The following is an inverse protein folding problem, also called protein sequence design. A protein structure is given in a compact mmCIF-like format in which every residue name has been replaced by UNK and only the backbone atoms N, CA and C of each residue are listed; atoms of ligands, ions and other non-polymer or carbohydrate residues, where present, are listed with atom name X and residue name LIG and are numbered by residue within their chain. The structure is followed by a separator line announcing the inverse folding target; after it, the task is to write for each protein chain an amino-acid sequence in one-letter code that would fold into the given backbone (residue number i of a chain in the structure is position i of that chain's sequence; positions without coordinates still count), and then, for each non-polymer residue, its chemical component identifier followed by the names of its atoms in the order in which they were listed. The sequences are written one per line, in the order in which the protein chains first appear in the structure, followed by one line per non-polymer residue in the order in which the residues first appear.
data_IF_445525277707
#
_entry.id   IF_445525277707
#
_cell.length_a   1.000
_cell.length_b   1.000
_cell.length_c   1.000
_cell.angle_alpha   90.00
_cell.angle_beta   90.00
_cell.angle_gamma   90.00
#
_symmetry.space_group_name_H-M   'P 1'
#
loop_
_entity.id
_entity.type
_entity.pdbx_description
1 polymer ?
#
# COMPACT_ATOMS: atom_id res chain seq x y z
N UNK A 1 -8.87 -37.11 10.99
CA UNK A 1 -9.80 -36.13 11.44
C UNK A 1 -8.60 -34.72 11.64
N UNK A 2 -9.45 -34.09 11.52
CA UNK A 2 -8.60 -32.49 11.31
C UNK A 2 -8.74 -31.56 12.94
N UNK A 3 -7.54 -31.61 13.60
CA UNK A 3 -7.71 -30.61 15.03
C UNK A 3 -7.84 -29.14 14.71
N UNK A 4 -9.31 -28.82 14.60
CA UNK A 4 -9.61 -27.32 14.28
C UNK A 4 -8.56 -26.24 15.20
N UNK A 5 -8.31 -27.01 16.38
CA UNK A 5 -7.81 -26.23 17.54
C UNK A 5 -6.64 -25.54 16.86
N UNK A 6 -5.89 -26.25 16.54
CA UNK A 6 -4.57 -25.84 15.77
C UNK A 6 -4.98 -25.22 14.69
N UNK A 7 -5.70 -24.90 14.05
CA UNK A 7 -5.76 -24.30 12.54
C UNK A 7 -5.64 -23.33 12.87
N UNK A 8 -4.63 -22.36 11.97
CA UNK A 8 -4.40 -20.99 12.08
C UNK A 8 -5.53 -19.92 10.82
N UNK A 9 -6.84 -19.65 11.26
CA UNK A 9 -7.57 -18.90 10.75
C UNK A 9 -7.20 -17.33 10.59
N UNK A 10 -5.97 -16.99 11.04
CA UNK A 10 -5.15 -15.30 10.24
C UNK A 10 -5.83 -14.53 12.06
N UNK A 11 -5.67 -13.23 11.70
CA UNK A 11 -6.13 -11.94 11.75
C UNK A 11 -7.42 -11.26 11.60
N UNK A 12 -7.58 -10.21 12.27
CA UNK A 12 -9.00 -9.47 11.62
C UNK A 12 -8.25 -8.04 11.05
N UNK A 13 -6.66 -7.86 11.18
CA UNK A 13 -5.77 -6.93 10.28
C UNK A 13 -4.55 -7.56 10.09
N UNK A 14 -4.13 -7.95 8.27
CA UNK A 14 -3.05 -8.27 7.94
C UNK A 14 -1.73 -7.88 8.12
N UNK A 15 -1.60 -6.69 8.58
CA UNK A 15 -0.12 -6.37 9.20
C UNK A 15 0.13 -6.79 10.40
N UNK A 16 -0.65 -6.69 11.07
CA UNK A 16 -0.12 -7.19 12.80
C UNK A 16 -0.43 -8.77 12.77
N UNK A 17 -1.02 -9.41 11.42
CA UNK A 17 -0.87 -10.66 11.32
C UNK A 17 0.34 -11.36 10.78
N UNK A 18 1.05 -10.76 10.32
CA UNK A 18 2.33 -10.42 9.40
C UNK A 18 3.22 -9.94 10.22
N UNK A 19 3.19 -9.42 11.20
CA UNK A 19 4.20 -8.59 12.63
C UNK A 19 4.33 -9.64 13.27
N UNK A 20 3.29 -10.40 13.97
CA UNK A 20 2.99 -11.30 14.72
C UNK A 20 3.97 -13.04 14.39
N UNK A 21 3.42 -13.29 13.07
CA UNK A 21 3.80 -14.62 12.37
C UNK A 21 3.73 -14.44 11.19
N UNK A 22 5.35 -14.17 10.68
CA UNK A 22 5.48 -13.81 9.57
C UNK A 22 5.55 -15.24 9.02
N UNK A 23 6.13 -15.91 9.34
CA UNK A 23 6.51 -17.29 8.52
C UNK A 23 5.46 -17.97 8.27
N UNK A 24 4.30 -17.91 9.25
CA UNK A 24 2.86 -18.71 8.76
C UNK A 24 2.10 -17.77 7.95
N UNK A 25 2.04 -16.21 7.72
CA UNK A 25 2.11 -15.56 7.14
C UNK A 25 2.03 -15.80 5.42
N UNK A 26 3.14 -15.90 5.64
CA UNK A 26 3.71 -15.75 4.00
C UNK A 26 3.74 -17.79 3.53
N UNK A 27 3.50 -18.45 4.64
CA UNK A 27 2.95 -19.98 3.73
C UNK A 27 1.63 -20.01 3.45
N UNK A 28 1.16 -19.49 4.45
CA UNK A 28 -0.76 -18.90 3.74
C UNK A 28 -0.95 -17.87 2.95
N UNK A 29 -0.45 -17.09 2.44
CA UNK A 29 -0.85 -16.36 1.57
C UNK A 29 -1.03 -17.08 0.43
N UNK A 30 -2.38 -16.55 -0.25
CA UNK A 30 -3.42 -16.50 -1.59
C UNK A 30 -3.12 -15.70 -2.34
N UNK A 31 -2.25 -16.13 -3.60
CA UNK A 31 -2.40 -15.47 -4.57
C UNK A 31 -2.67 -16.01 -5.88
N UNK A 32 -4.08 -16.34 -6.26
CA UNK A 32 -4.30 -17.24 -7.10
C UNK A 32 -4.17 -16.82 -8.90
N UNK A 33 -3.77 -15.23 -9.08
CA UNK A 33 -3.56 -14.73 -10.15
C UNK A 33 -2.05 -14.03 -10.76
N UNK A 34 -1.18 -14.03 -9.35
CA UNK A 34 0.18 -13.95 -9.50
C UNK A 34 0.00 -12.38 -9.20
N UNK A 35 -0.67 -11.76 -8.60
CA UNK A 35 -0.50 -10.19 -8.69
C UNK A 35 1.17 -9.96 -7.80
N UNK A 36 1.12 -10.50 -6.84
CA UNK A 36 2.32 -10.08 -6.25
C UNK A 36 3.59 -10.04 -7.26
N UNK A 37 3.82 -10.56 -8.26
CA UNK A 37 4.68 -10.76 -9.07
C UNK A 37 4.20 -9.54 -9.82
N UNK A 38 3.18 -9.17 -10.37
CA UNK A 38 2.93 -7.96 -11.73
C UNK A 38 3.02 -6.69 -10.37
N UNK A 39 2.68 -6.47 -9.09
CA UNK A 39 2.87 -5.53 -8.35
C UNK A 39 4.27 -5.16 -8.13
N UNK A 40 4.94 -5.90 -8.10
CA UNK A 40 6.92 -6.03 -7.72
C UNK A 40 7.59 -5.64 -8.70
N UNK A 41 7.24 -6.39 -9.74
CA UNK A 41 8.18 -6.64 -11.28
C UNK A 41 7.39 -6.38 -12.23
N UNK A 42 6.27 -5.80 -12.72
CA UNK A 42 5.69 -5.81 -13.81
C UNK A 42 5.22 -4.03 -13.35
N UNK A 43 4.45 -3.51 -14.73
CA UNK A 43 4.11 -2.10 -14.77
C UNK A 43 2.64 -2.15 -13.72
N UNK A 44 2.20 -3.01 -13.13
CA UNK A 44 1.00 -2.25 -12.37
C UNK A 44 1.47 -2.11 -10.85
N UNK A 45 1.24 -0.39 -10.96
CA UNK A 45 1.21 0.12 -9.31
C UNK A 45 0.19 0.42 -8.55
N UNK A 46 -0.76 -0.35 -9.06
CA UNK A 46 -2.40 0.18 -8.09
C UNK A 46 -3.28 -0.96 -8.06
N UNK A 47 -3.16 -1.22 -6.77
CA UNK A 47 -4.11 -2.25 -6.38
C UNK A 47 -5.05 -1.98 -5.66
N UNK A 48 -6.66 -2.13 -6.37
CA UNK A 48 -8.00 -1.53 -5.72
C UNK A 48 -8.71 -3.00 -5.54
N UNK A 49 -9.70 -3.01 -4.67
CA UNK A 49 -10.89 -3.50 -4.26
C UNK A 49 -11.68 -3.08 -3.46
N UNK A 50 -12.35 -3.63 -2.59
CA UNK A 50 -13.17 -3.35 -1.77
C UNK A 50 -12.88 -3.35 -0.07
N UNK A 51 -13.48 -3.24 0.98
CA UNK A 51 -12.80 -2.80 2.00
C UNK A 51 -12.93 -4.29 2.80
N UNK A 52 -11.66 -5.38 3.04
CA UNK A 52 -11.79 -6.04 3.18
C UNK A 52 -11.27 -7.58 2.75
N UNK A 53 -10.94 -7.18 0.61
CA UNK A 53 -11.14 -7.66 0.13
C UNK A 53 -9.31 -7.96 0.16
N UNK A 54 -8.43 -8.51 0.97
CA UNK A 54 -7.03 -8.53 1.16
C UNK A 54 -6.48 -7.50 0.67
N UNK A 55 -6.03 -6.00 0.35
CA UNK A 55 -5.02 -5.27 -0.22
C UNK A 55 -4.08 -4.65 0.99
N UNK A 56 -4.62 -4.88 2.15
CA UNK A 56 -2.81 -4.87 2.58
C UNK A 56 -2.15 -5.84 3.17
N UNK A 57 -3.16 -7.47 2.87
CA UNK A 57 -2.55 -8.68 3.06
C UNK A 57 -1.25 -8.46 1.62
N UNK A 58 -1.72 -7.93 0.63
CA UNK A 58 -0.73 -7.92 -0.73
C UNK A 58 0.49 -6.81 -0.58
N UNK A 59 0.11 -6.05 0.46
CA UNK A 59 1.43 -4.89 0.84
C UNK A 59 2.19 -5.50 2.05
N UNK A 60 1.43 -6.35 3.21
CA UNK A 60 2.26 -7.16 4.24
C UNK A 60 3.09 -8.06 3.18
N UNK A 61 2.51 -8.83 2.68
CA UNK A 61 3.32 -9.87 1.81
C UNK A 61 4.41 -9.52 1.14
N UNK A 62 4.41 -8.80 0.26
CA UNK A 62 5.31 -7.54 -0.77
C UNK A 62 6.52 -7.58 0.32
N UNK A 63 6.25 -6.67 1.14
CA UNK A 63 7.20 -6.33 2.85
C UNK A 63 7.61 -7.04 2.87
N UNK A 64 7.32 -8.73 3.36
CA UNK A 64 7.86 -10.32 3.94
C UNK A 64 8.80 -10.67 2.93
N UNK A 65 8.17 -10.73 1.60
CA UNK A 65 9.02 -11.17 0.71
C UNK A 65 10.27 -10.60 -0.38
N UNK A 66 9.96 -9.15 -0.63
CA UNK A 66 10.75 -8.62 -1.20
C UNK A 66 12.11 -8.41 -1.26
N UNK A 67 12.66 -8.57 0.42
CA UNK A 67 14.08 -8.67 0.42
C UNK A 67 14.62 -10.10 -0.26
N UNK A 68 14.13 -11.22 0.24
CA UNK A 68 14.60 -11.86 -0.61
C UNK A 68 14.74 -11.92 -2.14
N UNK A 69 13.97 -11.14 -2.76
CA UNK A 69 14.32 -10.72 -4.08
C UNK A 69 15.52 -9.48 -4.08
N UNK A 70 15.60 -8.53 -3.61
CA UNK A 70 16.68 -7.78 -3.39
C UNK A 70 15.89 -6.16 -3.48
N UNK A 71 15.01 -6.13 -3.18
CA UNK A 71 14.32 -5.15 -2.77
C UNK A 71 13.79 -4.78 -1.56
N UNK A 72 14.42 -3.65 -1.39
CA UNK A 72 13.89 -2.85 -0.35
C UNK A 72 12.37 -2.29 -0.37
N UNK A 73 11.41 -2.71 0.71
CA UNK A 73 10.25 -2.30 0.77
C UNK A 73 9.65 -0.99 1.97
N UNK A 74 9.33 -0.13 1.71
CA UNK A 74 8.77 0.93 2.26
C UNK A 74 7.04 0.94 2.57
N UNK A 75 6.59 0.70 3.85
CA UNK A 75 5.09 0.63 3.71
C UNK A 75 4.85 1.96 4.60
N UNK A 76 3.87 2.68 4.01
CA UNK A 76 3.64 4.18 4.47
C UNK A 76 2.04 4.01 4.58
N UNK A 77 1.46 4.73 6.08
CA UNK A 77 -0.23 4.86 6.38
C UNK A 77 -0.21 6.79 6.04
N UNK A 78 -1.65 6.74 5.52
CA UNK A 78 -2.23 7.69 5.12
C UNK A 78 -3.13 8.01 6.57
N UNK A 79 -3.20 6.95 7.55
CA UNK A 79 -4.59 7.02 8.46
C UNK A 79 -4.30 8.14 9.71
N UNK A 80 -3.58 9.09 9.76
CA UNK A 80 -3.08 9.97 10.59
C UNK A 80 -2.94 11.24 10.28
N UNK A 81 -4.37 11.56 8.87
CA UNK A 81 -4.22 13.17 8.68
C UNK A 81 -5.52 13.75 9.31
N UNK A 82 -4.80 14.84 9.94
CA UNK A 82 -5.48 16.32 10.13
C UNK A 82 -6.20 17.20 8.68
N UNK A 83 -7.46 17.18 8.88
CA UNK A 83 -8.06 18.00 7.44
C UNK A 83 -7.84 19.39 7.33
N UNK A 84 -7.04 20.13 8.23
CA UNK A 84 -6.90 21.38 8.00
C UNK A 84 -5.09 21.25 7.35
N UNK A 85 -4.74 20.32 7.68
CA UNK A 85 -3.55 20.33 6.68
C UNK A 85 -3.51 20.64 5.29
N UNK A 86 -4.35 19.90 4.74
CA UNK A 86 -4.79 19.86 3.04
C UNK A 86 -5.17 21.19 2.99
N UNK A 87 -6.32 21.69 3.21
CA UNK A 87 -6.75 23.10 3.14
C UNK A 87 -5.95 24.23 3.19
N UNK A 88 -4.97 24.32 3.77
CA UNK A 88 -3.69 24.92 3.17
C UNK A 88 -3.25 24.70 2.45
N UNK A 89 -2.76 23.84 1.70
CA UNK A 89 -2.27 23.54 0.09
C UNK A 89 -3.14 24.45 -0.62
N UNK A 90 -4.29 24.47 -1.02
CA UNK A 90 -5.28 24.97 -1.98
C UNK A 90 -4.42 26.99 -1.83
N UNK A 91 -4.58 27.46 -1.05
CA UNK A 91 -4.28 29.06 -0.86
C UNK A 91 -2.65 29.40 -1.96
N UNK A 92 -1.89 27.83 -2.06
CA UNK A 92 -0.48 28.15 -2.73
C UNK A 92 -0.68 27.97 -4.05
N UNK A 93 -1.82 27.92 -4.60
CA UNK A 93 -1.85 27.14 -6.12
C UNK A 93 -2.67 28.75 -6.67
N UNK A 94 -2.48 29.65 -7.61
CA UNK A 94 -3.07 30.37 -8.40
C UNK A 94 -3.23 30.24 -10.18
N UNK A 95 -2.39 29.27 -10.32
CA UNK A 95 -2.66 28.67 -11.79
C UNK A 95 -3.37 27.63 -12.51
N UNK A 96 -4.32 26.84 -11.77
CA UNK A 96 -5.90 26.51 -12.25
C UNK A 96 -5.90 24.93 -12.72
N UNK A 97 -4.78 24.57 -11.69
CA UNK A 97 -4.49 23.34 -11.83
C UNK A 97 -4.89 22.58 -11.28
N UNK A 98 -4.56 20.82 -10.38
CA UNK A 98 -4.40 20.37 -8.67
C UNK A 98 -3.71 20.55 -7.98
N UNK A 99 -3.50 21.23 -7.28
CA UNK A 99 -2.33 21.94 -6.47
C UNK A 99 -1.92 20.86 -5.20
N UNK A 100 -2.65 19.70 -5.76
CA UNK A 100 -2.17 18.30 -4.73
C UNK A 100 -1.03 17.35 -5.42
N UNK A 101 -1.25 17.33 -6.96
CA UNK A 101 -0.39 16.73 -7.75
C UNK A 101 1.15 17.21 -7.50
N UNK A 102 1.32 18.82 -7.42
CA UNK A 102 2.65 18.97 -7.22
C UNK A 102 3.41 18.55 -5.67
N UNK A 103 2.11 18.79 -5.01
CA UNK A 103 2.59 18.73 -3.63
C UNK A 103 2.95 17.22 -3.49
N UNK A 104 1.88 15.91 -4.27
CA UNK A 104 2.17 14.61 -3.70
C UNK A 104 3.78 14.38 -4.00
N UNK A 105 3.91 14.98 -5.58
CA UNK A 105 5.14 14.68 -6.05
C UNK A 105 6.29 14.61 -5.49
N UNK A 106 6.38 16.27 -4.65
CA UNK A 106 7.66 16.60 -3.67
C UNK A 106 8.11 15.60 -2.23
N UNK A 107 6.39 15.08 -1.77
CA UNK A 107 6.46 14.25 -0.75
C UNK A 107 6.50 12.87 -1.22
N UNK A 108 6.32 12.35 -2.25
CA UNK A 108 6.90 11.44 -2.65
C UNK A 108 8.03 10.88 -2.88
N UNK A 109 8.83 12.23 -3.81
CA UNK A 109 10.34 12.32 -3.87
C UNK A 109 11.13 12.38 -3.13
N UNK A 110 10.91 13.28 -1.47
CA UNK A 110 11.34 12.88 0.06
C UNK A 110 11.34 11.60 0.47
N UNK A 111 10.43 10.58 0.38
CA UNK A 111 10.28 9.64 0.69
C UNK A 111 11.46 8.81 -0.02
N UNK A 112 11.41 8.67 -1.40
CA UNK A 112 12.13 7.96 -1.80
C UNK A 112 13.49 8.37 -1.54
N UNK A 113 14.16 9.62 -1.46
CA UNK A 113 15.50 10.37 -1.21
C UNK A 113 15.89 9.41 0.50
N UNK A 114 14.80 9.52 1.15
CA UNK A 114 14.78 8.80 2.08
C UNK A 114 15.06 7.11 2.22
N UNK A 115 14.31 6.39 1.72
CA UNK A 115 14.71 5.13 1.15
C UNK A 115 16.14 4.63 0.50
N UNK A 116 16.51 5.51 -0.04
CA UNK A 116 17.94 5.68 -0.92
C UNK A 116 19.05 6.04 0.14
N UNK A 117 18.45 7.20 1.10
CA UNK A 117 19.68 7.42 2.03
C UNK A 117 19.87 6.32 3.12
N UNK A 118 19.03 5.40 3.35
CA UNK A 118 18.50 4.61 4.49
C UNK A 118 19.71 3.40 4.15
N UNK A 119 19.20 2.94 3.04
CA UNK A 119 19.87 1.95 2.05
C UNK A 119 21.05 1.78 1.20
N UNK A 120 21.35 2.88 1.14
CA UNK A 120 22.59 2.96 0.34
C UNK A 120 23.17 4.56 0.78
N UNK A 121 24.34 4.12 1.66
CA UNK A 121 25.07 5.07 2.53
C UNK A 121 26.43 5.50 2.19
N UNK A 122 26.54 5.02 0.99
CA UNK A 122 27.81 5.10 0.34
C UNK A 122 27.89 5.69 -1.37
N UNK A 123 26.83 6.48 -1.22
CA UNK A 123 26.50 7.43 -2.24
C UNK A 123 27.84 8.66 -2.28
N UNK A 124 27.94 8.66 -3.19
CA UNK A 124 29.20 9.85 -3.54
C UNK A 124 28.55 10.80 -4.40
N UNK A 125 27.48 10.88 -4.65
CA UNK A 125 26.81 12.18 -5.92
C UNK A 125 26.40 13.69 -4.94
N UNK A 126 27.48 14.40 -5.03
CA UNK A 126 27.49 15.59 -4.46
C UNK A 126 25.94 16.03 -4.31
N UNK A 127 25.66 16.05 -5.46
CA UNK A 127 24.22 16.62 -5.43
C UNK A 127 22.89 16.35 -4.63
N UNK A 128 23.29 14.63 -4.37
CA UNK A 128 22.24 13.85 -3.61
C UNK A 128 22.68 13.94 -2.17
N UNK A 129 23.96 14.31 -2.10
CA UNK A 129 24.59 14.46 -0.63
C UNK A 129 24.25 15.36 -0.55
N UNK A 130 24.05 17.14 -1.17
CA UNK A 130 23.47 18.34 -1.00
C UNK A 130 21.51 18.44 -0.37
N UNK A 131 20.98 17.30 -1.09
CA UNK A 131 19.38 17.45 -0.90
C UNK A 131 19.51 16.47 0.17
N UNK A 132 20.03 15.27 0.60
CA UNK A 132 20.29 14.64 2.14
C UNK A 132 20.39 15.76 3.21
N UNK A 133 21.63 16.52 2.73
CA UNK A 133 21.85 17.21 4.29
C UNK A 133 20.43 18.66 4.22
N UNK A 134 20.43 18.86 2.99
CA UNK A 134 19.01 19.95 3.71
C UNK A 134 17.60 19.60 3.86
N UNK A 135 17.64 18.25 3.71
CA UNK A 135 15.99 17.64 3.91
C UNK A 135 16.31 17.02 5.77
N UNK A 136 17.50 17.03 5.93
CA UNK A 136 17.64 16.44 7.49
C UNK A 136 17.66 17.40 7.91
N UNK A 137 18.80 18.55 7.20
CA UNK A 137 18.53 19.97 8.69
C UNK A 137 16.99 20.64 8.57
N UNK A 138 16.05 20.17 7.72
CA UNK A 138 14.86 20.71 7.98
C UNK A 138 14.12 19.45 8.93
N UNK A 139 14.56 18.58 8.83
CA UNK A 139 13.79 17.24 9.47
C UNK A 139 13.19 16.49 8.86
N UNK A 140 13.47 16.27 7.37
CA UNK A 140 12.40 15.85 6.72
C UNK A 140 13.00 14.08 6.77
N UNK A 141 13.99 14.04 7.05
CA UNK A 141 14.58 12.73 6.98
C UNK A 141 14.39 12.29 8.39
N UNK A 142 14.39 12.66 9.48
CA UNK A 142 14.18 11.79 11.12
C UNK A 142 13.82 10.36 10.76
N UNK A 143 14.73 9.59 11.25
CA UNK A 143 14.26 7.92 11.77
C UNK A 143 12.54 7.49 11.75
N UNK A 144 12.06 8.39 12.88
CA UNK A 144 10.72 7.88 12.52
C UNK A 144 9.42 9.01 12.15
N UNK A 145 9.95 9.64 10.88
CA UNK A 145 8.86 10.24 10.27
C UNK A 145 7.53 9.11 9.64
N UNK A 146 6.77 9.41 9.96
CA UNK A 146 5.43 8.82 9.54
C UNK A 146 5.62 10.14 8.21
N UNK A 147 4.44 9.57 6.53
CA UNK A 147 4.15 10.46 5.84
C UNK A 147 3.55 11.50 6.24
N UNK A 148 2.80 11.59 7.39
CA UNK A 148 2.02 12.81 7.67
C UNK A 148 2.49 13.67 8.39
N UNK A 149 4.20 13.40 9.07
CA UNK A 149 4.85 14.59 9.41
C UNK A 149 5.64 15.11 8.22
N UNK A 150 5.94 14.70 7.43
CA UNK A 150 6.82 15.22 6.07
C UNK A 150 5.41 15.71 5.70
N UNK A 151 4.24 15.14 5.46
CA UNK A 151 2.88 16.46 4.98
C UNK A 151 3.11 17.79 5.48
N UNK A 152 2.80 17.49 7.11
CA UNK A 152 2.51 18.29 8.08
C UNK A 152 3.83 19.39 7.92
N UNK A 153 5.14 19.15 7.63
CA UNK A 153 6.04 20.06 7.64
C UNK A 153 6.19 20.81 6.11
N UNK A 154 5.82 20.14 5.23
CA UNK A 154 5.88 20.72 3.95
C UNK A 154 4.68 21.85 4.36
N UNK A 155 3.79 21.89 4.55
CA UNK A 155 2.48 22.59 4.66
C UNK A 155 2.30 23.68 5.68
N UNK A 156 3.26 23.21 6.93
CA UNK A 156 3.33 24.61 8.10
C UNK A 156 4.95 25.53 7.57
N UNK A 157 5.85 24.76 7.17
CA UNK A 157 6.99 25.51 6.95
C UNK A 157 7.16 26.71 5.75
N UNK A 158 7.44 27.54 6.17
CA UNK A 158 8.50 28.69 5.65
C UNK A 158 9.62 27.71 5.21
N UNK A 159 9.55 26.53 5.71
CA UNK A 159 10.92 25.70 5.08
C UNK A 159 11.03 25.60 3.49
N UNK A 160 10.13 26.20 2.62
CA UNK A 160 10.12 26.19 1.36
C UNK A 160 11.59 27.20 1.24
N UNK A 161 11.46 28.05 1.97
CA UNK A 161 12.48 29.11 1.84
C UNK A 161 13.89 28.71 2.41
N UNK A 162 14.30 28.20 3.30
CA UNK A 162 15.56 27.27 3.45
C UNK A 162 16.04 26.14 2.95
N UNK A 163 14.91 25.05 2.24
CA UNK A 163 15.48 24.31 1.05
C UNK A 163 15.85 25.12 0.32
N UNK A 164 15.63 26.81 0.08
CA UNK A 164 15.69 27.30 -1.31
C UNK A 164 16.84 28.00 -1.49
N UNK A 165 17.26 28.45 -0.06
CA UNK A 165 19.03 28.69 0.26
C UNK A 165 19.71 28.00 0.26
N UNK A 166 19.51 26.77 0.26
CA UNK A 166 20.60 25.59 0.02
C UNK A 166 21.24 25.29 -1.58
N UNK A 167 20.06 25.69 -2.53
CA UNK A 167 19.99 25.58 -3.87
C UNK A 167 20.41 26.40 -4.47
N UNK A 168 20.02 27.96 -3.77
CA UNK A 168 20.57 28.97 -4.79
C UNK A 168 22.27 29.36 -4.31
N UNK A 169 22.64 28.78 -3.37
CA UNK A 169 24.38 28.31 -3.50
C UNK A 169 24.71 27.55 -4.67
N UNK A 170 24.43 26.88 -5.31
CA UNK A 170 24.44 25.64 -6.86
C UNK A 170 24.20 26.63 -7.90
N UNK A 171 23.68 27.66 -8.43
CA UNK A 171 23.41 28.51 -8.93
C UNK A 171 24.08 28.31 -10.96
N UNK A 172 23.93 27.93 -11.14
CA UNK A 172 24.00 27.79 -12.78
C UNK A 172 23.11 27.33 -14.09
N UNK A 173 22.19 26.89 -12.75
CA UNK A 173 20.02 26.56 -13.98
C UNK A 173 19.07 27.36 -13.24
N UNK A 174 19.29 28.77 -13.22
CA UNK A 174 18.17 29.20 -12.27
C UNK A 174 17.69 30.50 -13.46
N UNK A 175 16.49 29.86 -14.13
CA UNK A 175 16.07 31.18 -14.89
C UNK A 175 15.26 32.03 -14.33
N UNK A 176 14.84 33.20 -14.52
CA UNK A 176 13.96 34.08 -13.45
C UNK A 176 12.45 34.02 -13.70
N UNK A 177 12.43 33.07 -13.34
CA UNK A 177 10.78 32.62 -12.40
C UNK A 177 10.50 32.22 -11.51
N UNK A 178 9.80 33.14 -10.57
CA UNK A 178 9.65 32.97 -9.45
C UNK A 178 8.41 31.63 -9.32
N UNK A 179 8.80 30.34 -8.78
CA UNK A 179 8.35 28.97 -8.73
C UNK A 179 8.30 29.18 -7.16
N UNK A 180 7.48 28.96 -6.46
CA UNK A 180 7.31 29.04 -5.31
C UNK A 180 6.58 27.77 -4.66
N UNK A 181 7.38 26.98 -3.37
CA UNK A 181 7.05 25.62 -2.88
C UNK A 181 7.30 24.02 -3.13
N UNK A 182 6.32 23.38 -3.17
CA UNK A 182 6.54 22.07 -3.51
C UNK A 182 7.38 22.02 -5.29
N UNK A 183 6.97 22.62 -6.24
CA UNK A 183 7.30 22.40 -7.44
C UNK A 183 8.66 22.91 -7.18
N UNK A 184 9.55 23.67 -6.46
CA UNK A 184 10.82 24.00 -6.81
C UNK A 184 11.45 22.77 -6.03
N UNK A 185 10.59 22.33 -4.96
CA UNK A 185 11.41 21.04 -4.22
C UNK A 185 11.76 20.03 -4.90
N UNK A 186 10.62 19.41 -5.53
CA UNK A 186 10.51 18.31 -6.64
C UNK A 186 11.15 18.35 -7.58
N UNK A 187 11.79 19.51 -8.43
CA UNK A 187 12.63 19.94 -9.59
C UNK A 187 14.10 19.67 -8.84
N UNK A 188 14.42 19.90 -7.91
CA UNK A 188 15.36 20.13 -7.01
C UNK A 188 16.08 18.71 -6.75
N UNK A 189 15.25 18.05 -6.12
CA UNK A 189 15.32 16.31 -5.31
C UNK A 189 15.08 15.65 -7.09
N UNK A 190 14.72 16.11 -7.95
CA UNK A 190 14.42 15.35 -8.93
C UNK A 190 15.87 15.22 -9.99
N UNK A 191 16.43 16.81 -10.17
CA UNK A 191 17.61 16.84 -10.69
C UNK A 191 18.74 16.31 -9.93
N UNK A 192 18.76 15.87 -8.62
CA UNK A 192 19.90 15.59 -7.67
C UNK A 192 20.29 14.58 -7.61
N UNK A 193 18.89 13.19 -8.11
CA UNK A 193 19.09 11.99 -7.88
C UNK A 193 19.36 11.72 -10.04
N UNK A 194 19.24 12.29 -10.41
CA UNK A 194 19.60 11.94 -12.14
C UNK A 194 20.87 11.42 -11.76
N UNK A 195 22.05 12.26 -11.65
CA UNK A 195 23.03 11.50 -11.49
C UNK A 195 23.99 9.81 -10.33
N UNK A 196 22.48 9.39 -9.38
CA UNK A 196 22.43 8.31 -8.97
C UNK A 196 22.64 7.22 -9.53
N UNK A 197 23.61 6.09 -9.26
CA UNK A 197 23.64 4.74 -9.94
C UNK A 197 23.46 3.82 -8.69
N UNK A 198 22.39 2.92 -8.63
CA UNK A 198 22.03 1.85 -7.96
C UNK A 198 21.90 1.11 -8.26
N UNK A 199 22.58 -0.38 -7.47
CA UNK A 199 21.81 -1.39 -8.53
C UNK A 199 20.82 -2.33 -7.52
N UNK A 200 20.39 -1.49 -5.96
CA UNK A 200 19.19 -1.90 -5.90
C UNK A 200 18.14 -1.40 -5.71
N UNK A 201 16.93 -2.39 -5.78
CA UNK A 201 15.20 -2.15 -6.33
C UNK A 201 14.87 -1.14 -4.71
N UNK A 202 13.98 -0.31 -4.95
CA UNK A 202 12.79 0.21 -4.18
C UNK A 202 11.69 0.15 -4.55
N UNK A 203 10.80 -0.14 -3.32
CA UNK A 203 9.30 -0.07 -3.66
C UNK A 203 8.80 0.63 -2.62
N UNK A 204 7.89 1.77 -3.09
CA UNK A 204 7.12 2.49 -1.66
C UNK A 204 6.13 1.88 -1.88
N UNK A 205 4.94 1.71 -0.40
CA UNK A 205 3.65 1.29 -0.49
C UNK A 205 3.15 2.16 0.14
N UNK A 206 1.94 2.87 -0.37
CA UNK A 206 0.75 3.56 -0.13
C UNK A 206 -0.56 3.27 -0.03
N UNK A 207 -0.67 2.83 1.33
CA UNK A 207 -1.95 2.44 2.16
C UNK A 207 -2.63 3.53 3.06
N UNK A 208 -3.87 2.64 3.46
CA UNK A 208 -4.67 3.51 4.66
C UNK A 208 -4.93 5.22 4.64
N UNK A 209 -5.60 4.99 2.93
CA UNK A 209 -6.01 5.88 1.83
C UNK A 209 -7.59 5.97 2.93
N UNK A 210 -8.55 5.31 3.48
CA UNK A 210 -9.63 4.90 4.09
C UNK A 210 -9.78 6.21 5.09
N UNK A 211 -8.94 7.10 5.79
CA UNK A 211 -8.99 7.22 6.43
C UNK A 211 -8.68 8.84 6.71
N UNK A 212 -7.80 9.36 5.36
CA UNK A 212 -7.48 10.60 5.33
C UNK A 212 -8.52 12.30 5.38
N UNK A 213 -9.90 11.58 5.49
CA UNK A 213 -10.92 12.93 5.17
C UNK A 213 -12.15 12.47 5.97
N UNK A 214 -12.49 12.92 7.29
CA UNK A 214 -13.87 12.82 7.35
C UNK A 214 -15.15 13.54 6.86
N UNK A 215 -14.37 14.31 5.81
CA UNK A 215 -14.84 16.00 4.72
C UNK A 215 -14.31 15.42 3.23
N UNK A 216 -15.87 14.90 2.58
CA UNK A 216 -15.98 14.58 1.36
C UNK A 216 -15.28 15.87 0.44
N UNK A 217 -15.78 17.19 0.00
CA UNK A 217 -15.42 17.58 -0.36
C UNK A 217 -14.01 18.06 -1.13
N UNK A 218 -13.16 17.80 -0.24
CA UNK A 218 -11.43 17.93 -0.51
C UNK A 218 -10.86 16.52 -0.99
N UNK A 219 -11.89 15.38 -0.14
CA UNK A 219 -10.91 13.94 -0.43
C UNK A 219 -10.78 13.90 -1.97
N UNK A 220 -11.63 13.81 -2.74
CA UNK A 220 -11.78 13.24 -4.24
C UNK A 220 -9.98 14.38 -4.94
N UNK A 221 -9.97 15.75 -4.84
CA UNK A 221 -9.18 16.23 -5.11
C UNK A 221 -7.64 15.91 -4.81
N UNK A 222 -7.58 16.04 -3.18
CA UNK A 222 -6.02 15.55 -2.79
C UNK A 222 -5.75 13.70 -3.78
N UNK A 223 -7.01 12.64 -3.19
CA UNK A 223 -6.71 11.28 -4.19
C UNK A 223 -6.83 11.41 -5.14
N UNK A 224 -7.11 12.41 -6.25
CA UNK A 224 -6.56 11.93 -7.72
C UNK A 224 -5.30 12.63 -7.78
N UNK A 225 -5.00 13.83 -6.87
CA UNK A 225 -3.65 14.32 -7.00
C UNK A 225 -2.46 13.64 -6.73
N UNK A 226 -2.63 12.99 -5.61
CA UNK A 226 -1.84 11.72 -5.22
C UNK A 226 -1.64 10.12 -6.65
N UNK A 227 -2.93 9.77 -6.97
CA UNK A 227 -2.80 8.74 -7.80
C UNK A 227 -2.16 9.33 -9.19
N UNK A 228 -2.58 10.43 -9.73
CA UNK A 228 -1.17 11.37 -10.85
C UNK A 228 0.08 11.68 -10.36
N UNK A 229 0.09 12.09 -8.97
CA UNK A 229 2.04 11.47 -8.76
C UNK A 229 2.72 10.85 -8.32
N UNK A 230 1.60 9.63 -8.34
CA UNK A 230 2.43 8.35 -8.49
C UNK A 230 2.69 8.06 -10.07
N UNK A 231 1.73 7.85 -10.81
CA UNK A 231 1.95 7.72 -12.21
C UNK A 231 3.00 8.57 -13.01
N UNK A 232 2.92 10.04 -12.53
CA UNK A 232 4.36 10.75 -13.14
C UNK A 232 5.69 9.90 -12.34
N UNK A 233 5.75 10.28 -11.15
CA UNK A 233 7.19 9.72 -10.31
C UNK A 233 7.09 8.15 -10.87
N UNK A 234 6.30 7.56 -11.22
CA UNK A 234 6.86 5.85 -11.31
C UNK A 234 7.45 6.39 -13.39
N UNK A 235 6.34 7.16 -14.20
CA UNK A 235 7.36 7.50 -15.44
C UNK A 235 8.39 7.87 -15.10
N UNK A 236 8.69 8.90 -14.08
CA UNK A 236 10.33 9.49 -14.31
C UNK A 236 10.89 8.48 -13.97
N UNK A 237 10.86 7.49 -12.74
CA UNK A 237 11.85 6.51 -12.67
C UNK A 237 12.11 5.17 -13.82
N UNK A 238 11.07 5.32 -14.36
CA UNK A 238 11.60 4.00 -15.72
C UNK A 238 12.44 4.85 -17.04
N UNK A 239 12.74 6.29 -16.93
CA UNK A 239 13.71 6.93 -17.74
C UNK A 239 14.89 7.28 -16.73
N UNK A 240 14.95 6.68 -15.78
CA UNK A 240 16.43 6.71 -14.84
C UNK A 240 16.83 5.51 -14.78
N UNK A 241 18.56 5.73 -14.30
CA UNK A 241 18.75 4.28 -14.17
C UNK A 241 18.24 3.20 -12.21
N UNK A 242 17.89 4.25 -11.38
CA UNK A 242 17.18 4.46 -10.24
C UNK A 242 15.82 3.19 -10.81
N UNK A 243 16.00 2.10 -9.82
CA UNK A 243 14.60 0.69 -10.06
C UNK A 243 13.70 1.52 -8.93
N UNK A 244 13.25 2.68 -9.08
CA UNK A 244 12.12 2.63 -8.03
C UNK A 244 10.57 2.69 -7.96
N UNK A 245 9.82 2.10 -7.55
CA UNK A 245 8.48 1.93 -7.90
C UNK A 245 7.60 2.45 -6.53
N UNK A 246 6.35 3.02 -7.05
CA UNK A 246 5.64 3.64 -6.13
C UNK A 246 4.35 2.78 -6.32
N UNK A 247 3.78 2.06 -5.12
CA UNK A 247 2.45 1.27 -4.72
C UNK A 247 1.57 1.83 -4.58
N UNK A 248 -0.02 2.23 -4.89
CA UNK A 248 -1.11 2.48 -4.10
C UNK A 248 -1.62 1.53 -3.91
N UNK A 249 -2.35 1.07 -2.82
CA UNK A 249 -3.32 0.30 -2.09
C UNK A 249 -4.57 1.22 -2.15
N UNK A 250 -5.68 0.79 -2.68
CA UNK A 250 -6.78 1.99 -2.77
C UNK A 250 -8.44 1.44 -2.65
N UNK A 251 -9.39 1.62 -1.81
CA UNK A 251 -10.40 1.09 -1.96
C UNK A 251 -11.40 1.94 -3.65
N UNK A 252 -12.08 0.77 -3.67
CA UNK A 252 -12.88 1.04 -5.22
C UNK A 252 -14.03 1.93 -4.28
N UNK A 253 -14.22 2.26 -3.12
CA UNK A 253 -15.49 3.07 -3.04
C UNK A 253 -14.59 4.87 -3.08
N UNK A 254 -13.36 5.08 -2.60
CA UNK A 254 -12.77 6.30 -2.39
C UNK A 254 -12.09 6.28 -4.06
N UNK A 255 -11.81 5.29 -4.62
CA UNK A 255 -12.01 5.99 -6.29
C UNK A 255 -12.53 6.30 -6.89
N UNK A 256 -14.27 5.93 -6.64
CA UNK A 256 -15.11 6.23 -7.16
C UNK A 256 -15.76 7.77 -7.11
N UNK A 257 -14.65 8.19 -5.72
CA UNK A 257 -15.35 10.02 -6.06
C UNK A 257 -14.54 10.49 -6.55
N UNK A 258 -13.70 9.77 -7.06
CA UNK A 258 -12.55 10.96 -7.68
C UNK A 258 -12.99 11.19 -9.35
N UNK A 259 -13.59 12.09 -10.21
CA UNK A 259 -14.44 12.65 -10.72
C UNK A 259 -13.36 13.18 -12.02
N UNK A 260 -12.11 12.60 -12.57
CA UNK A 260 -11.03 12.96 -13.31
C UNK A 260 -10.83 11.88 -14.45
N UNK A 261 -11.64 12.35 -15.82
CA UNK A 261 -11.35 11.22 -16.94
C UNK A 261 -9.79 11.01 -17.27
N UNK A 262 -8.38 11.65 -16.71
CA UNK A 262 -7.72 11.08 -16.80
C UNK A 262 -7.39 9.55 -16.16
N UNK A 263 -7.96 9.85 -14.45
CA UNK A 263 -7.90 8.61 -13.82
C UNK A 263 -7.98 7.12 -14.57
N UNK A 264 -9.49 7.24 -15.06
CA UNK A 264 -9.76 6.28 -15.80
C UNK A 264 -9.02 5.91 -16.30
N UNK A 265 -8.02 6.15 -17.32
CA UNK A 265 -6.79 5.80 -18.24
C UNK A 265 -5.79 4.71 -17.25
N UNK A 266 -5.15 5.98 -16.72
CA UNK A 266 -4.43 5.18 -15.46
C UNK A 266 -5.01 3.99 -14.71
N UNK A 267 -6.09 3.92 -13.88
CA UNK A 267 -6.51 3.15 -13.50
C UNK A 267 -6.49 1.31 -14.12
N UNK A 268 -7.03 1.76 -15.49
CA UNK A 268 -7.23 0.62 -16.43
C UNK A 268 -5.90 0.36 -16.64
N UNK A 269 -5.09 1.31 -17.05
CA UNK A 269 -4.10 0.41 -17.59
C UNK A 269 -2.41 0.15 -16.66
N UNK A 270 -2.71 0.82 -15.18
CA UNK A 270 -1.64 0.18 -14.66
C UNK A 270 -2.75 -0.20 -13.02
N UNK A 271 -3.87 -0.22 -12.81
CA UNK A 271 -4.57 -1.35 -12.07
C UNK A 271 -4.56 -2.45 -12.13
N UNK A 272 -4.39 -3.16 -10.90
CA UNK A 272 -5.35 -4.20 -10.34
C UNK A 272 -6.20 -4.41 -9.34
N UNK A 273 -7.38 -5.01 -9.99
CA UNK A 273 -8.46 -5.17 -9.05
C UNK A 273 -8.85 -6.79 -8.80
N UNK A 274 -9.28 -6.54 -7.07
CA UNK A 274 -8.84 -7.66 -6.23
C UNK A 274 -10.36 -7.84 -6.44
N UNK A 275 -10.62 -9.17 -6.73
CA UNK A 275 -11.96 -9.67 -7.09
C UNK A 275 -12.23 -11.24 -6.20
N UNK A 276 -13.21 -11.74 -5.83
CA UNK A 276 -13.32 -13.12 -5.12
C UNK A 276 -14.83 -13.19 -5.94
N UNK A 277 -14.44 -14.02 -7.06
CA UNK A 277 -15.50 -14.47 -7.69
C UNK A 277 -16.25 -15.70 -7.09
N UNK A 278 -17.63 -16.00 -7.74
CA UNK A 278 -18.29 -16.86 -7.11
C UNK A 278 -18.43 -18.08 -8.31
N UNK A 279 -17.79 -18.64 -7.98
CA UNK A 279 -18.40 -20.27 -9.21
C UNK A 279 -19.65 -20.70 -9.13
N UNK A 280 -19.64 -21.60 -10.64
CA UNK A 280 -20.55 -22.48 -10.02
C UNK A 280 -20.80 -23.40 -9.04
N UNK A 281 -19.56 -24.01 -9.16
CA UNK A 281 -19.15 -24.68 -8.11
C UNK A 281 -18.79 -23.95 -6.94
N UNK A 282 -18.88 -23.96 -5.50
CA UNK A 282 -18.45 -23.27 -4.14
C UNK A 282 -17.44 -23.14 -3.88
N UNK A 283 -16.56 -24.54 -4.53
CA UNK A 283 -15.58 -25.55 -4.20
C UNK A 283 -14.10 -24.69 -4.84
N UNK A 284 -14.54 -24.91 -6.23
CA UNK A 284 -13.56 -23.68 -7.04
C UNK A 284 -12.85 -22.62 -6.78
N UNK A 285 -14.08 -21.64 -5.95
CA UNK A 285 -13.67 -20.40 -5.46
C UNK A 285 -12.63 -20.41 -4.77
N UNK A 286 -11.68 -18.95 -5.38
CA UNK A 286 -10.60 -18.58 -4.62
C UNK A 286 -10.82 -18.38 -3.32
N UNK A 287 -11.82 -18.00 -2.85
CA UNK A 287 -12.23 -17.75 -1.56
C UNK A 287 -11.85 -18.96 -0.25
N UNK A 288 -12.63 -20.22 -0.72
CA UNK A 288 -12.48 -21.61 -0.23
C UNK A 288 -11.11 -22.02 -0.47
N UNK A 289 -10.46 -21.82 -1.25
CA UNK A 289 -8.77 -21.86 -1.26
C UNK A 289 -7.75 -21.15 -0.55
N UNK A 290 -8.47 -20.22 0.01
CA UNK A 290 -7.83 -19.75 0.47
C UNK A 290 -8.22 -20.32 2.35
N UNK A 291 -8.93 -20.68 2.46
CA UNK A 291 -9.22 -21.58 3.58
C UNK A 291 -8.95 -23.06 3.56
N UNK A 292 -8.75 -23.55 2.43
CA UNK A 292 -7.97 -24.58 2.64
C UNK A 292 -6.26 -24.55 2.41
N UNK A 293 -5.93 -23.84 2.08
CA UNK A 293 -4.36 -23.25 2.46
C UNK A 293 -4.33 -22.74 3.57
N UNK A 294 -4.96 -22.42 4.92
CA UNK A 294 -4.30 -22.31 6.09
C UNK A 294 -5.32 -23.89 7.22
N UNK A 295 -5.84 -24.50 6.44
CA UNK A 295 -6.33 -25.55 7.05
C UNK A 295 -5.02 -26.61 6.44
N UNK A 296 -4.69 -27.02 5.41
CA UNK A 296 -3.59 -27.10 4.93
C UNK A 296 -2.14 -27.08 5.73
N UNK A 297 -1.61 -26.00 5.79
CA UNK A 297 -0.36 -25.84 6.62
C UNK A 297 -0.94 -26.18 8.62
N UNK A 298 -2.01 -26.37 8.91
CA UNK A 298 -2.31 -27.33 10.23
C UNK A 298 -2.25 -28.84 10.01
N UNK A 299 -2.92 -29.05 8.75
CA UNK A 299 -3.04 -30.73 8.79
C UNK A 299 -1.95 -31.36 7.87
N UNK A 300 -0.45 -30.41 7.48
CA UNK A 300 0.35 -31.65 6.95
C UNK A 300 0.22 -32.30 5.32
N UNK A 301 -0.89 -31.33 5.12
CA UNK A 301 -1.29 -31.22 3.38
C UNK A 301 -1.48 -33.01 2.92
N UNK A 302 -2.39 -33.36 2.84
CA UNK A 302 -2.83 -34.50 2.64
C UNK A 302 -4.07 -35.51 2.03
N UNK A 303 -5.04 -34.43 2.46
CA UNK A 303 -6.60 -34.60 1.91
C UNK A 303 -6.81 -33.87 0.48
N UNK A 304 -8.35 -34.61 -0.37
CA UNK A 304 -8.89 -33.26 -0.60
C UNK A 304 -9.55 -32.14 0.22
N UNK A 305 -9.57 -30.66 -0.10
CA UNK A 305 -10.44 -29.71 0.24
C UNK A 305 -11.39 -30.41 0.64
N UNK A 306 -12.38 -31.30 -0.14
CA UNK A 306 -14.00 -31.40 0.53
C UNK A 306 -14.08 -32.34 1.64
N UNK A 307 -12.34 -33.21 0.90
CA UNK A 307 -12.75 -34.15 3.01
C UNK A 307 -12.41 -33.06 3.61
N UNK A 308 -11.87 -32.48 4.02
CA UNK A 308 -11.28 -31.50 4.96
C UNK A 308 -12.48 -30.65 5.47
N UNK A 309 -12.81 -30.48 4.95
CA UNK A 309 -14.48 -29.27 4.91
C UNK A 309 -15.65 -30.52 5.61
N UNK A 310 -15.50 -31.33 4.91
CA UNK A 310 -16.34 -32.83 5.73
C UNK A 310 -16.09 -33.08 7.31
N UNK A 311 -14.68 -32.81 7.57
CA UNK A 311 -13.96 -33.20 8.54
C UNK A 311 -14.28 -32.28 9.72
N UNK A 312 -14.36 -30.38 9.51
CA UNK A 312 -14.43 -29.30 10.18
C UNK A 312 -15.82 -29.02 10.18
N UNK A 313 -16.82 -29.05 9.27
CA UNK A 313 -17.93 -28.50 9.20
C UNK A 313 -19.22 -29.49 8.91
N UNK A 314 -20.34 -29.30 9.49
CA UNK A 314 -21.43 -30.03 9.65
C UNK A 314 -21.95 -30.01 7.77
N UNK A 315 -22.23 -31.30 7.30
CA UNK A 315 -23.00 -31.08 5.82
C UNK A 315 -23.78 -29.98 5.54
N UNK A 316 -24.62 -29.99 6.66
CA UNK A 316 -25.73 -28.42 6.81
C UNK A 316 -26.36 -28.14 7.97
N UNK A 317 -25.98 -26.72 7.66
CA UNK A 317 -26.40 -25.79 8.49
C UNK A 317 -27.67 -25.08 7.86
N UNK A 318 -28.61 -25.28 9.04
CA UNK A 318 -29.90 -24.45 8.54
C UNK A 318 -31.14 -25.52 7.65
N UNK A 319 -30.65 -26.61 7.27
CA UNK A 319 -31.09 -27.42 5.64
C UNK A 319 -30.70 -27.17 4.52
N UNK A 320 -29.64 -26.15 4.68
CA UNK A 320 -28.44 -25.64 3.24
C UNK A 320 -27.08 -26.42 3.44
N UNK A 321 -26.37 -26.43 2.02
CA UNK A 321 -24.80 -27.04 2.47
C UNK A 321 -24.54 -26.22 3.05
N UNK A 322 -23.07 -26.43 4.02
CA UNK A 322 -22.53 -25.40 5.11
C UNK A 322 -22.02 -24.60 4.49
N UNK A 323 -21.34 -24.87 3.41
CA UNK A 323 -20.62 -23.78 2.45
C UNK A 323 -21.38 -22.63 1.82
N UNK A 324 -22.23 -23.68 1.22
CA UNK A 324 -23.56 -22.27 0.34
C UNK A 324 -23.75 -21.53 1.48
N UNK A 325 -24.49 -21.82 3.07
CA UNK A 325 -24.43 -21.21 4.26
C UNK A 325 -23.26 -20.12 5.02
N UNK A 326 -22.08 -20.48 4.70
CA UNK A 326 -21.21 -19.52 5.08
C UNK A 326 -20.71 -19.00 3.57
N UNK A 327 -20.54 -19.04 2.29
CA UNK A 327 -20.23 -18.18 1.48
C UNK A 327 -21.55 -16.77 1.21
N UNK A 328 -22.40 -17.52 1.92
CA UNK A 328 -23.48 -16.39 1.66
C UNK A 328 -23.57 -14.95 3.25
N UNK A 329 -23.29 -15.85 3.69
CA UNK A 329 -23.20 -14.87 5.67
C UNK A 329 -22.08 -14.21 5.12
N UNK A 330 -20.83 -14.74 4.33
CA UNK A 330 -19.15 -13.53 4.48
C UNK A 330 -19.42 -12.73 3.67
N UNK A 331 -20.33 -11.93 2.59
CA UNK A 331 -20.67 -11.30 1.25
C UNK A 331 -19.25 -11.55 0.29
N UNK A 332 -18.73 -12.95 0.06
CA UNK A 332 -17.29 -13.21 -0.54
C UNK A 332 -16.11 -12.23 -0.39
N UNK A 333 -15.87 -11.94 0.78
CA UNK A 333 -14.71 -11.31 0.98
C UNK A 333 -13.51 -12.12 2.13
N UNK A 334 -12.19 -12.06 1.63
CA UNK A 334 -11.35 -12.66 2.83
C UNK A 334 -11.69 -12.43 4.09
N UNK A 335 -11.54 -11.40 4.78
CA UNK A 335 -11.73 -10.93 5.99
C UNK A 335 -13.12 -11.66 6.47
N UNK A 336 -14.64 -11.33 6.02
CA UNK A 336 -15.48 -11.99 6.44
C UNK A 336 -15.41 -13.37 6.74
N UNK A 337 -14.85 -14.30 5.64
CA UNK A 337 -14.47 -15.66 6.06
C UNK A 337 -13.68 -15.63 7.12
N UNK A 338 -12.35 -15.11 7.30
CA UNK A 338 -11.72 -15.27 8.31
C UNK A 338 -12.00 -15.36 9.76
N UNK A 339 -12.87 -14.10 9.45
CA UNK A 339 -13.52 -13.43 10.98
C UNK A 339 -14.58 -14.67 11.60
N UNK A 340 -15.43 -15.05 10.42
CA UNK A 340 -16.38 -16.38 10.60
C UNK A 340 -15.77 -17.79 11.49
N UNK A 341 -14.45 -18.04 10.63
CA UNK A 341 -13.82 -18.71 10.98
C UNK A 341 -13.09 -18.97 12.49
N UNK A 342 -12.50 -17.95 12.67
CA UNK A 342 -12.25 -17.52 14.14
C UNK A 342 -13.20 -17.62 15.01
N UNK A 343 -14.10 -16.73 14.92
CA UNK A 343 -15.68 -17.20 15.97
C UNK A 343 -15.93 -18.25 16.06
N UNK A 344 -15.77 -19.08 15.09
CA UNK A 344 -16.85 -20.75 15.17
C UNK A 344 -15.45 -21.47 15.58
N UNK A 345 -14.26 -21.25 15.81
CA UNK A 345 -13.25 -22.39 16.17
C UNK A 345 -13.45 -21.93 17.56
N UNK A 346 -13.40 -20.12 18.01
CA UNK A 346 -13.45 -19.94 19.70
C UNK A 346 -14.87 -20.56 20.16
N UNK A 347 -15.83 -20.59 19.65
CA UNK A 347 -17.04 -21.56 20.15
C UNK A 347 -17.02 -22.52 20.18
N UNK A 348 -16.26 -23.42 19.33
CA UNK A 348 -15.91 -25.09 19.52
C UNK A 348 -14.88 -24.94 21.10
N UNK A 349 -13.95 -24.14 21.18
CA UNK A 349 -13.10 -24.56 22.32
C UNK A 349 -13.70 -24.46 23.61
N UNK A 350 -15.02 -23.32 23.54
CA UNK A 350 -15.88 -23.24 24.71
C UNK A 350 -17.16 -24.51 25.43
N UNK A 351 -17.52 -25.12 24.14
CA UNK A 351 -18.36 -26.28 24.01
C UNK A 351 -17.42 -26.86 24.66
N UNK A 352 -16.27 -27.65 24.65
CA UNK A 352 -15.52 -28.56 24.83
C UNK A 352 -15.11 -28.40 26.24
N UNK A 353 -15.13 -27.69 27.06
CA UNK A 353 -14.64 -26.76 28.15
C UNK A 353 -15.93 -26.42 29.37
N UNK A 354 -17.34 -26.98 28.37
CA UNK A 354 -18.27 -27.08 29.22
C UNK A 354 -18.51 -28.64 30.57
N UNK A 355 -18.27 -28.75 31.19
CA UNK A 355 -18.13 -30.00 32.42
C UNK A 355 -19.32 -30.88 32.16
#
# INVERSE_FOLDING_TARGET
MIDISKVYFGCADANTEAERRPQTFKKVFFDPHNYLEELTDGDRYILRGRKGDGKTAYGAQISLTAHDRGIYTYQRSLNNFNNTTFSKIRTYDTLGGNPYISFWKCVLLIECVRMINQNEPHIQVQSFLDIVDALQRNGFLAADNDLSVTVTKLVESDSALSIKSVFQHNRKYATDTELHGAEEIYAAIKNSIKDVYINARFLLIIDGLDDILNNTEFKAEIITGLIRAVDEINRVFKKTTLSIKVLILIRDDILNLCRDPNLSKIVRDSGIRLQWDIPDNPFDSDLLQLVEKRIDDASGGHNSFAQMWEEVFPETIGGRSSIDYILDNVIYRPRDILQFLLRFKKNLSQIENYP
#
